data_IF_099139053564
#
_entry.id   IF_099139053564
#
_cell.length_a   1.000
_cell.length_b   1.000
_cell.length_c   1.000
_cell.angle_alpha   90.00
_cell.angle_beta   90.00
_cell.angle_gamma   90.00
#
_symmetry.space_group_name_H-M   'P 1'
#
loop_
_entity.id
_entity.type
_entity.pdbx_description
1 polymer ?
#
# COMPACT_ATOMS: atom_id res chain seq x y z
N UNK A 1 7.13 23.33 4.20
CA UNK A 1 6.08 22.35 3.82
C UNK A 1 5.88 21.20 3.97
N UNK A 2 4.65 20.04 4.54
CA UNK A 2 4.41 19.45 5.10
C UNK A 2 4.70 17.96 4.21
N UNK A 3 5.47 17.27 4.85
CA UNK A 3 5.75 16.00 4.47
C UNK A 3 4.94 14.75 5.14
N UNK A 4 3.77 14.42 4.52
CA UNK A 4 3.06 12.74 5.63
C UNK A 4 3.30 11.45 4.46
N UNK A 5 2.95 10.71 5.56
CA UNK A 5 3.14 9.13 4.49
C UNK A 5 1.78 8.15 4.79
N UNK A 6 0.92 7.88 4.28
CA UNK A 6 -0.91 7.49 4.69
C UNK A 6 -0.55 5.91 4.06
N UNK A 7 -0.84 5.52 4.96
CA UNK A 7 -1.48 3.81 4.93
C UNK A 7 -3.02 4.07 4.18
N UNK A 8 -2.98 3.41 2.97
CA UNK A 8 -4.48 3.28 2.69
C UNK A 8 -4.86 1.94 1.70
N UNK A 9 -5.89 1.53 1.67
CA UNK A 9 -6.14 0.20 0.98
C UNK A 9 -6.55 0.79 -0.72
N UNK A 10 -5.30 0.03 -1.60
CA UNK A 10 -5.49 0.92 -3.30
C UNK A 10 -6.47 -0.70 -3.69
N UNK A 11 -7.10 0.42 -4.99
CA UNK A 11 -7.85 -0.38 -5.88
C UNK A 11 -7.48 -0.10 -6.84
N UNK A 12 -6.49 -1.32 -7.67
CA UNK A 12 -6.33 -0.74 -8.84
C UNK A 12 -7.12 -2.49 -9.88
N UNK A 13 -7.99 -1.86 -10.66
CA UNK A 13 -8.45 -2.70 -11.35
C UNK A 13 -9.10 -3.93 -10.44
N UNK A 14 -8.92 -5.44 -11.06
CA UNK A 14 -9.65 -6.16 -10.14
C UNK A 14 -8.63 -6.54 -8.67
N UNK A 15 -7.65 -5.69 -8.32
CA UNK A 15 -6.59 -6.43 -7.23
C UNK A 15 -7.02 -5.17 -6.44
N UNK A 16 -6.38 -4.97 -5.19
CA UNK A 16 -6.37 -4.97 -3.95
C UNK A 16 -5.18 -4.49 -3.45
N UNK A 17 -4.83 -3.57 -2.82
CA UNK A 17 -3.05 -3.23 -2.32
C UNK A 17 -3.77 -2.99 -0.93
N UNK A 18 -2.38 -3.61 -0.14
CA UNK A 18 -1.80 -2.71 1.11
C UNK A 18 -0.58 -1.33 0.66
N UNK A 19 -1.13 -0.09 1.02
CA UNK A 19 -0.54 0.47 0.19
C UNK A 19 -0.13 1.84 1.02
N UNK A 20 1.38 2.75 0.55
CA UNK A 20 1.54 4.08 1.01
C UNK A 20 1.63 5.10 0.75
N UNK A 21 1.22 6.27 0.36
CA UNK A 21 1.18 7.28 -0.08
C UNK A 21 1.88 8.13 0.56
N UNK A 22 3.10 8.75 -0.27
CA UNK A 22 3.97 9.96 -0.27
C UNK A 22 3.37 11.41 -0.32
N UNK A 23 2.78 12.35 0.23
CA UNK A 23 2.65 13.08 0.17
C UNK A 23 3.41 14.15 0.58
N UNK A 24 3.75 15.18 -0.21
CA UNK A 24 4.46 16.54 -0.53
C UNK A 24 3.29 17.84 -0.89
N UNK A 25 3.89 18.63 0.32
CA UNK A 25 3.41 20.10 -0.08
C UNK A 25 1.51 20.02 -0.83
N UNK A 26 1.03 18.69 -0.30
CA UNK A 26 -0.27 18.98 -1.06
C UNK A 26 -0.60 17.52 -2.26
N UNK A 27 0.58 17.38 -2.75
CA UNK A 27 0.71 16.77 -3.83
C UNK A 27 1.04 15.01 -3.64
N UNK A 28 0.29 14.68 -4.26
CA UNK A 28 0.97 12.80 -4.05
C UNK A 28 2.23 12.69 -5.69
N UNK A 29 2.86 12.31 -4.47
CA UNK A 29 4.49 12.23 -5.07
C UNK A 29 4.86 11.00 -5.45
N UNK A 30 4.30 9.67 -4.77
CA UNK A 30 4.32 8.35 -4.82
C UNK A 30 3.71 7.76 -4.22
N UNK A 31 3.39 6.52 -4.65
CA UNK A 31 2.49 5.41 -3.80
C UNK A 31 3.65 4.11 -4.09
N UNK A 32 3.84 3.15 -2.80
CA UNK A 32 4.76 2.09 -2.97
C UNK A 32 3.83 1.20 -2.02
N UNK A 33 3.48 0.14 -2.54
CA UNK A 33 2.61 -1.07 -2.35
C UNK A 33 3.43 -2.09 -1.66
N UNK A 34 2.97 -2.99 -0.57
CA UNK A 34 3.58 -3.49 0.51
C UNK A 34 3.90 -4.79 -0.77
N UNK A 35 5.18 -5.43 -0.41
CA UNK A 35 5.26 -6.83 -1.26
C UNK A 35 5.07 -8.09 -0.28
N UNK A 36 5.65 -7.73 0.52
CA UNK A 36 5.41 -8.77 1.64
C UNK A 36 4.39 -8.92 2.47
N UNK A 37 3.57 -9.92 2.32
CA UNK A 37 2.30 -9.69 3.02
C UNK A 37 2.29 -11.19 4.39
N UNK A 38 2.37 -11.02 4.94
CA UNK A 38 1.91 -11.89 6.12
C UNK A 38 1.17 -12.71 6.62
N UNK A 39 0.76 -14.14 6.18
CA UNK A 39 -0.02 -15.24 6.26
C UNK A 39 -0.01 -16.00 6.87
N UNK A 40 0.01 -15.85 8.41
CA UNK A 40 0.56 -16.58 9.67
C UNK A 40 -0.07 -16.30 10.92
N UNK A 41 -0.58 -17.00 11.54
CA UNK A 41 -0.78 -16.94 12.94
C UNK A 41 -2.47 -15.54 12.82
N UNK A 42 -2.47 -14.68 13.65
CA UNK A 42 -3.43 -13.39 13.04
C UNK A 42 -3.29 -12.54 12.25
N UNK A 43 -2.25 -12.88 11.01
CA UNK A 43 -2.30 -12.12 9.78
C UNK A 43 -3.19 -12.99 8.59
N UNK A 44 -3.90 -12.65 8.01
CA UNK A 44 -4.49 -13.17 6.79
C UNK A 44 -4.50 -12.30 5.42
N UNK A 45 -3.54 -11.69 5.13
CA UNK A 45 -3.24 -10.73 4.71
C UNK A 45 -3.08 -11.16 2.84
N UNK A 46 -2.91 -12.49 2.83
CA UNK A 46 -3.17 -12.88 1.29
C UNK A 46 -4.38 -12.81 0.68
N UNK A 47 -5.44 -13.23 1.58
CA UNK A 47 -6.78 -13.44 1.71
C UNK A 47 -7.51 -12.04 0.93
N UNK A 48 -7.03 -10.92 1.27
CA UNK A 48 -7.69 -9.54 0.83
C UNK A 48 -6.54 -8.42 0.03
N UNK A 49 -5.23 -8.87 -0.24
CA UNK A 49 -4.60 -8.20 -0.74
C UNK A 49 -3.66 -8.71 -1.80
N UNK A 50 -3.27 -7.99 -3.04
CA UNK A 50 -1.93 -8.61 -3.79
C UNK A 50 -1.07 -8.28 -3.83
N UNK A 51 0.06 -8.76 -3.83
CA UNK A 51 1.55 -8.35 -3.32
C UNK A 51 1.99 -7.17 -4.36
N UNK A 52 2.90 -6.26 -4.10
CA UNK A 52 3.24 -5.24 -4.57
C UNK A 52 4.31 -5.95 -6.05
N UNK A 53 4.93 -5.24 -7.02
CA UNK A 53 5.68 -5.62 -7.64
C UNK A 53 7.02 -4.91 -7.67
N UNK A 54 6.97 -3.55 -7.16
CA UNK A 54 8.20 -2.93 -7.18
C UNK A 54 8.32 -2.08 -6.14
N UNK A 55 9.64 -2.00 -5.31
CA UNK A 55 9.78 -1.43 -4.52
C UNK A 55 9.83 -0.09 -4.21
#
# INVERSE_FOLDING_TARGET
>A
GLTAVIGFAEQKGKHLYNSAALMCDGKHVATCRKMLLPNYGVFDEKRYFTEGDEP
#
